data_IF_813147755278
#
_entry.id   IF_813147755278
#
_cell.length_a   1.000
_cell.length_b   1.000
_cell.length_c   1.000
_cell.angle_alpha   90.00
_cell.angle_beta   90.00
_cell.angle_gamma   90.00
#
_symmetry.space_group_name_H-M   'P 1'
#
loop_
_entity.id
_entity.type
_entity.pdbx_description
1 polymer ?
#
# COMPACT_ATOMS: atom_id res chain seq x y z
N UNK A 1 8.93 -7.40 25.75
CA UNK A 1 8.87 -7.06 23.69
C UNK A 1 9.91 -6.92 23.36
N UNK A 2 10.64 -7.40 22.49
CA UNK A 2 12.60 -7.45 21.76
C UNK A 2 12.03 -6.29 20.84
N UNK A 3 13.51 -5.51 20.97
CA UNK A 3 13.60 -4.69 19.66
C UNK A 3 12.97 -5.34 18.19
N UNK A 4 12.92 -4.53 17.64
CA UNK A 4 12.42 -4.71 16.17
C UNK A 4 13.72 -4.79 15.39
N UNK A 5 13.78 -5.59 14.64
CA UNK A 5 14.88 -5.59 12.99
C UNK A 5 14.50 -4.31 13.13
N UNK A 6 15.58 -3.21 12.64
CA UNK A 6 15.91 -2.11 11.44
C UNK A 6 16.90 -2.33 10.02
N UNK A 7 16.21 -2.68 9.24
CA UNK A 7 17.23 -3.48 7.88
C UNK A 7 17.88 -2.05 7.72
N UNK A 8 19.04 -2.42 6.99
CA UNK A 8 20.12 -1.58 7.10
C UNK A 8 20.31 -0.66 5.85
N UNK A 9 18.98 -1.34 4.81
CA UNK A 9 18.75 -0.50 3.56
C UNK A 9 17.29 -1.02 2.95
N UNK A 10 16.76 -0.14 1.77
CA UNK A 10 15.17 -0.66 1.43
C UNK A 10 15.54 -1.88 0.73
N UNK A 11 16.76 -2.40 -0.14
CA UNK A 11 16.63 -3.49 -0.39
C UNK A 11 17.05 -5.28 0.32
N UNK A 12 17.35 -4.84 1.76
CA UNK A 12 17.36 -6.06 2.30
C UNK A 12 15.78 -6.11 2.94
N UNK A 13 15.82 -5.00 3.09
CA UNK A 13 14.46 -4.91 4.08
C UNK A 13 12.48 -5.69 3.06
N UNK A 14 13.15 -5.79 2.01
CA UNK A 14 12.42 -5.94 0.82
C UNK A 14 12.93 -7.54 0.22
N UNK A 15 14.56 -8.58 1.04
CA UNK A 15 15.46 -9.29 -0.06
C UNK A 15 14.58 -10.63 -0.08
N UNK A 16 13.40 -11.08 0.91
CA UNK A 16 12.87 -11.93 1.03
C UNK A 16 11.72 -12.23 0.17
N UNK A 17 10.93 -10.79 -0.45
CA UNK A 17 9.60 -11.17 -0.82
C UNK A 17 9.55 -11.94 -2.50
N UNK A 18 9.23 -13.13 -2.58
CA UNK A 18 9.25 -13.75 -3.97
C UNK A 18 8.47 -13.27 -4.87
N UNK A 19 8.74 -13.75 -6.13
CA UNK A 19 7.97 -14.00 -7.04
C UNK A 19 6.76 -14.23 -6.70
N UNK A 20 5.51 -13.78 -7.44
CA UNK A 20 3.97 -14.56 -6.84
C UNK A 20 3.82 -13.72 -5.91
N UNK A 21 3.87 -13.05 -4.51
CA UNK A 21 3.66 -12.75 -3.07
C UNK A 21 2.86 -11.59 -3.23
N UNK A 22 1.89 -11.78 -2.40
CA UNK A 22 0.20 -10.74 -2.06
C UNK A 22 0.97 -9.88 -1.77
N UNK A 23 0.67 -8.26 -2.14
CA UNK A 23 1.21 -7.25 -1.19
C UNK A 23 0.28 -6.35 -0.76
N UNK A 24 0.03 -6.05 0.12
CA UNK A 24 -0.26 -4.51 0.72
C UNK A 24 0.27 -3.61 0.18
N UNK A 25 -0.01 -2.94 -0.56
CA UNK A 25 0.73 -0.95 -0.64
C UNK A 25 -0.03 0.07 0.22
N UNK A 26 0.48 1.01 1.37
CA UNK A 26 0.01 1.59 2.06
C UNK A 26 -0.25 2.68 1.17
N UNK A 27 -0.77 3.84 2.02
CA UNK A 27 -0.97 4.88 1.62
C UNK A 27 -2.63 5.23 0.86
N UNK A 28 -3.17 6.49 -0.01
CA UNK A 28 -4.31 6.77 -0.52
C UNK A 28 -3.56 6.90 -2.10
N UNK A 29 -2.53 7.17 -2.31
CA UNK A 29 -1.57 7.33 -3.67
C UNK A 29 -1.04 8.58 -4.00
N UNK A 30 -0.82 9.38 -3.20
CA UNK A 30 -0.21 10.39 -3.02
C UNK A 30 1.35 10.92 -2.51
N UNK A 31 2.23 11.77 -1.93
CA UNK A 31 3.28 12.37 -1.35
C UNK A 31 3.01 12.12 -0.09
N UNK A 32 4.09 11.26 0.85
CA UNK A 32 4.34 11.90 1.81
C UNK A 32 3.41 10.31 3.03
N UNK A 33 2.57 9.49 1.97
CA UNK A 33 1.63 8.50 2.71
C UNK A 33 2.27 7.73 1.96
N UNK A 34 2.92 7.22 0.59
CA UNK A 34 2.95 6.13 -0.13
C UNK A 34 4.67 5.64 0.64
N UNK A 35 4.94 4.12 0.53
CA UNK A 35 6.29 3.64 1.22
C UNK A 35 6.68 3.71 -0.27
N UNK A 36 7.28 5.16 -0.85
CA UNK A 36 8.06 5.25 -1.97
C UNK A 36 9.40 4.54 -2.44
N UNK A 37 10.49 4.29 -0.91
CA UNK A 37 11.35 3.77 -1.01
C UNK A 37 11.21 2.06 -1.04
N UNK A 38 10.42 1.43 -0.42
CA UNK A 38 10.22 0.15 -0.42
C UNK A 38 9.25 -0.31 -1.79
N UNK A 39 8.85 0.53 -2.40
CA UNK A 39 8.73 0.23 -3.99
C UNK A 39 9.42 0.43 -4.79
N UNK A 40 10.40 1.10 -4.60
CA UNK A 40 11.56 1.46 -5.45
C UNK A 40 12.59 0.19 -5.51
N UNK A 41 12.76 -0.06 -4.06
CA UNK A 41 13.29 -1.44 -3.90
C UNK A 41 13.50 -2.39 -4.11
N UNK A 42 11.67 -2.73 -4.32
CA UNK A 42 11.20 -3.93 -5.23
C UNK A 42 10.82 -3.85 -6.76
N UNK A 43 10.91 -2.20 -7.20
CA UNK A 43 11.34 -2.26 -8.63
C UNK A 43 12.99 -2.65 -9.13
N UNK A 44 13.62 -2.26 -8.05
CA UNK A 44 14.94 -3.12 -8.51
C UNK A 44 15.15 -3.88 -8.66
N UNK A 45 14.55 -5.26 -7.27
CA UNK A 45 14.92 -6.47 -7.36
C UNK A 45 14.39 -7.26 -8.34
N UNK A 46 13.12 -6.57 -9.13
CA UNK A 46 12.51 -7.39 -10.45
C UNK A 46 11.79 -8.39 -10.16
N UNK A 47 10.90 -8.37 -8.72
CA UNK A 47 10.17 -9.93 -8.06
C UNK A 47 9.07 -9.77 -9.62
N UNK A 48 8.83 -10.63 -9.95
CA UNK A 48 7.57 -11.07 -11.09
C UNK A 48 6.17 -11.57 -10.43
N UNK A 49 5.36 -11.40 -10.89
CA UNK A 49 3.99 -11.61 -10.96
C UNK A 49 3.40 -11.37 -9.35
N UNK A 50 3.95 -10.22 -8.99
CA UNK A 50 3.05 -9.56 -7.95
C UNK A 50 1.47 -9.61 -8.23
N UNK A 51 0.56 -10.19 -6.86
CA UNK A 51 -0.20 -9.42 -6.75
C UNK A 51 -0.71 -8.32 -5.79
N UNK A 52 -0.84 -7.04 -6.17
CA UNK A 52 -1.22 -5.91 -5.06
C UNK A 52 -2.18 -5.77 -4.89
N UNK A 53 -2.62 -4.89 -3.23
CA UNK A 53 -4.25 -4.23 -2.72
C UNK A 53 -3.71 -3.29 -2.34
N UNK A 54 -4.17 -1.81 -2.92
CA UNK A 54 -4.08 -0.91 -2.23
C UNK A 54 -5.35 0.60 -2.89
N UNK A 55 -5.35 1.24 -2.40
CA UNK A 55 -6.22 2.52 -3.09
C UNK A 55 -6.66 2.78 -4.32
N UNK A 56 -4.71 2.73 -4.86
CA UNK A 56 -4.81 3.34 -6.44
C UNK A 56 -3.72 2.63 -6.83
N UNK A 57 -3.58 2.42 -8.16
CA UNK A 57 -2.68 1.66 -8.92
C UNK A 57 -1.10 2.10 -9.21
N UNK A 58 -1.24 3.43 -8.75
CA UNK A 58 -0.39 4.03 -8.85
C UNK A 58 -0.18 4.73 -10.42
N UNK A 59 0.46 6.47 -10.41
CA UNK A 59 0.54 7.15 -11.81
C UNK A 59 2.02 6.29 -13.07
N UNK A 60 2.76 5.86 -11.95
CA UNK A 60 3.88 5.64 -12.88
C UNK A 60 4.96 6.78 -12.68
N UNK A 61 6.03 6.45 -13.34
CA UNK A 61 7.48 7.34 -12.80
C UNK A 61 7.60 8.34 -13.96
N UNK A 62 6.93 7.72 -14.97
CA UNK A 62 6.68 8.78 -16.46
C UNK A 62 5.76 9.84 -16.19
N UNK A 63 4.48 9.71 -15.83
CA UNK A 63 4.18 10.37 -15.52
C UNK A 63 3.71 11.69 -14.47
N UNK A 64 4.99 11.14 -12.93
CA UNK A 64 5.04 11.78 -12.23
C UNK A 64 6.07 12.80 -12.45
N UNK A 65 7.36 12.49 -13.60
CA UNK A 65 8.43 13.23 -14.00
C UNK A 65 7.61 13.86 -15.02
N UNK A 66 6.61 13.81 -15.76
CA UNK A 66 6.06 14.59 -16.86
C UNK A 66 5.26 16.15 -15.46
N UNK A 67 4.54 15.18 -14.39
CA UNK A 67 4.03 16.31 -13.61
C UNK A 67 5.10 17.82 -12.70
N UNK A 68 5.90 16.85 -12.63
CA UNK A 68 6.52 17.80 -12.00
C UNK A 68 7.44 18.68 -13.06
N UNK A 69 7.47 19.02 -14.23
CA UNK A 69 8.06 19.17 -15.36
C UNK A 69 7.23 20.91 -15.35
N UNK A 70 6.10 20.29 -15.82
CA UNK A 70 4.99 20.82 -16.06
C UNK A 70 3.73 21.61 -15.39
N UNK A 71 3.27 21.17 -14.25
CA UNK A 71 2.67 20.74 -13.06
C UNK A 71 2.88 21.44 -11.43
N UNK A 72 4.24 22.03 -12.05
CA UNK A 72 5.10 21.73 -10.54
C UNK A 72 3.98 22.99 -9.47
N UNK A 73 3.30 23.83 -10.19
CA UNK A 73 2.64 25.43 -9.40
C UNK A 73 1.12 24.86 -9.23
N UNK A 74 0.74 23.36 -9.44
CA UNK A 74 -0.39 22.82 -9.38
C UNK A 74 -0.27 21.84 -8.70
N UNK A 75 0.55 20.54 -8.20
CA UNK A 75 1.17 19.56 -7.99
C UNK A 75 2.63 19.57 -7.45
N UNK A 76 3.18 19.49 -6.50
CA UNK A 76 4.02 19.38 -5.56
C UNK A 76 4.46 17.78 -5.88
N UNK A 77 5.07 17.13 -6.54
CA UNK A 77 5.60 16.14 -6.11
C UNK A 77 7.43 15.60 -6.24
N UNK A 78 7.03 15.50 -4.31
CA UNK A 78 8.94 15.78 -4.39
C UNK A 78 9.80 14.52 -5.74
N UNK A 79 10.81 14.52 -5.38
CA UNK A 79 11.89 13.96 -6.18
C UNK A 79 11.86 12.56 -5.79
N UNK A 80 11.57 11.71 -5.13
CA UNK A 80 11.99 10.58 -4.59
C UNK A 80 10.46 9.87 -4.23
N UNK A 81 9.49 10.86 -4.81
CA UNK A 81 8.13 9.93 -4.97
C UNK A 81 8.10 9.26 -6.00
N UNK A 82 7.95 7.33 -5.53
CA UNK A 82 7.69 6.38 -6.30
C UNK A 82 6.18 6.11 -6.08
N UNK A 83 5.18 5.31 -6.64
CA UNK A 83 4.36 4.79 -6.49
C UNK A 83 4.00 3.04 -7.24
N UNK A 84 3.11 2.75 -6.62
CA UNK A 84 3.01 1.11 -7.56
C UNK A 84 2.73 1.26 -8.75
N UNK A 85 2.65 2.33 -9.39
CA UNK A 85 2.84 2.26 -11.11
C UNK A 85 4.19 2.28 -11.36
N UNK A 86 4.93 2.47 -11.12
CA UNK A 86 6.78 2.02 -10.88
C UNK A 86 6.46 0.71 -11.15
N UNK A 87 6.14 -0.47 -10.44
CA UNK A 87 6.05 -1.83 -10.63
C UNK A 87 5.23 -2.21 -11.85
N UNK A 88 3.98 -1.79 -12.38
CA UNK A 88 3.34 -1.58 -13.48
C UNK A 88 4.25 -1.63 -14.93
N UNK A 89 4.71 -0.23 -14.62
CA UNK A 89 5.86 -0.04 -15.48
C UNK A 89 7.42 -1.61 -15.98
N UNK A 90 7.41 -1.56 -15.18
CA UNK A 90 8.56 -2.51 -14.96
C UNK A 90 8.06 -4.23 -15.08
N UNK A 91 6.95 -4.14 -15.15
CA UNK A 91 6.08 -5.47 -15.46
C UNK A 91 6.57 -6.58 -14.33
N UNK A 92 6.10 -5.72 -13.30
CA UNK A 92 6.29 -7.18 -12.15
C UNK A 92 4.76 -6.96 -11.89
N UNK A 93 3.83 -6.64 -12.20
CA UNK A 93 2.57 -7.00 -11.22
C UNK A 93 1.59 -8.06 -12.11
N UNK A 94 0.90 -8.49 -11.87
CA UNK A 94 -0.03 -10.02 -12.44
C UNK A 94 -1.38 -9.38 -12.41
N UNK A 95 -2.17 -9.09 -10.86
CA UNK A 95 -3.07 -8.60 -10.41
C UNK A 95 -3.39 -6.98 -9.52
N UNK A 96 -4.37 -6.33 -9.63
CA UNK A 96 -4.66 -5.44 -9.02
C UNK A 96 -6.15 -5.70 -8.10
N UNK A 97 -6.09 -5.37 -6.65
CA UNK A 97 -7.02 -5.35 -5.89
C UNK A 97 -7.52 -4.16 -5.69
N UNK A 98 -8.26 -2.96 -6.10
CA UNK A 98 -8.13 -1.89 -5.99
C UNK A 98 -9.79 -1.09 -6.39
N UNK A 99 -9.61 -0.21 -5.54
CA UNK A 99 -10.87 1.23 -5.66
C UNK A 99 -10.67 1.77 -6.91
N UNK A 100 -9.07 2.57 -6.86
CA UNK A 100 -9.45 3.23 -7.87
C UNK A 100 -8.08 2.72 -9.20
N UNK A 101 -8.54 1.96 -10.10
CA UNK A 101 -7.36 1.37 -10.99
C UNK A 101 -6.71 2.33 -11.91
N UNK A 102 -7.67 3.16 -12.39
CA UNK A 102 -7.63 4.08 -13.71
C UNK A 102 -7.71 5.54 -13.23
N UNK A 103 -7.63 6.69 -14.55
CA UNK A 103 -7.63 7.95 -14.25
C UNK A 103 -8.86 8.19 -14.57
N UNK A 104 -9.19 9.82 -14.48
CA UNK A 104 -10.83 10.20 -15.33
C UNK A 104 -9.85 10.82 -16.27
N UNK A 105 -10.48 9.98 -17.22
CA UNK A 105 -10.33 11.04 -18.57
C UNK A 105 -9.16 11.00 -19.30
N UNK A 106 -8.39 12.16 -18.96
CA UNK A 106 -7.29 12.67 -19.84
C UNK A 106 -5.89 12.22 -19.83
N UNK A 107 -5.56 11.33 -18.78
CA UNK A 107 -4.29 10.73 -18.76
C UNK A 107 -4.76 9.23 -18.54
N UNK A 108 -3.51 8.31 -19.30
CA UNK A 108 -3.86 6.97 -18.77
C UNK A 108 -2.48 6.12 -17.92
N UNK A 109 -2.97 5.77 -16.91
CA UNK A 109 -2.08 5.47 -15.97
C UNK A 109 -1.38 3.70 -16.36
N UNK A 110 -0.43 3.59 -15.92
CA UNK A 110 0.42 1.83 -16.25
C UNK A 110 0.01 0.95 -15.77
N UNK A 111 -1.00 1.02 -15.19
CA UNK A 111 -2.22 -0.26 -14.70
C UNK A 111 -3.30 -0.03 -15.93
N UNK A 112 -3.71 0.40 -15.88
CA UNK A 112 -5.05 0.61 -17.30
C UNK A 112 -4.62 0.58 -18.69
N UNK A 113 -3.28 1.39 -18.59
CA UNK A 113 -2.83 0.29 -20.14
C UNK A 113 -2.58 -0.99 -20.09
N UNK A 114 -2.19 -1.64 -18.58
CA UNK A 114 -1.75 -3.16 -18.78
C UNK A 114 -2.73 -3.56 -18.62
N UNK A 115 -4.06 -3.04 -17.99
CA UNK A 115 -5.62 -4.37 -18.05
C UNK A 115 -5.92 -4.33 -19.41
N UNK A 116 -5.74 -3.26 -20.42
CA UNK A 116 -6.31 -3.07 -22.24
C UNK A 116 -5.39 -4.25 -22.57
N UNK A 117 -4.14 -4.18 -22.58
CA UNK A 117 -3.60 -5.06 -22.64
C UNK A 117 -3.32 -6.13 -22.89
N UNK A 118 -4.18 -6.94 -21.49
CA UNK A 118 -4.27 -8.02 -21.14
C UNK A 118 -3.20 -8.50 -20.25
N UNK A 119 -2.39 -8.06 -19.84
CA UNK A 119 -1.03 -7.79 -18.91
C UNK A 119 -1.12 -8.24 -17.56
N UNK A 120 -2.54 -7.31 -16.99
CA UNK A 120 -2.63 -7.32 -16.05
C UNK A 120 -3.78 -7.66 -15.43
N UNK A 121 -4.52 -8.28 -14.35
CA UNK A 121 -6.53 -8.64 -13.81
C UNK A 121 -6.23 -7.98 -12.74
N UNK A 122 -8.05 -7.42 -12.81
CA UNK A 122 -7.98 -6.58 -12.08
C UNK A 122 -9.55 -7.05 -11.16
N UNK A 123 -9.39 -6.67 -9.59
CA UNK A 123 -10.46 -7.00 -8.82
C UNK A 123 -11.04 -5.63 -8.56
N UNK A 124 -12.24 -4.70 -9.11
CA UNK A 124 -12.68 -3.88 -8.69
C UNK A 124 -13.46 -4.21 -7.54
N UNK A 125 -13.04 -3.37 -6.19
CA UNK A 125 -13.62 -2.96 -4.52
C UNK A 125 -13.90 -1.60 -4.52
N UNK A 126 -15.15 -1.65 -3.65
CA UNK A 126 -15.00 -0.09 -3.07
C UNK A 126 -14.23 0.04 -1.88
N UNK A 127 -13.95 1.42 -1.76
CA UNK A 127 -12.63 1.72 -0.69
C UNK A 127 -13.13 1.58 0.32
N UNK A 128 -14.66 1.55 1.08
CA UNK A 128 -14.54 1.01 2.11
C UNK A 128 -14.69 -0.61 2.41
N UNK A 129 -14.96 -1.29 1.30
CA UNK A 129 -14.53 -2.71 1.30
C UNK A 129 -13.52 -3.14 1.44
N UNK A 130 -12.63 -2.72 0.63
CA UNK A 130 -11.33 -2.50 0.76
C UNK A 130 -10.53 -2.76 1.91
N UNK A 131 -10.97 -1.54 2.60
CA UNK A 131 -10.23 -1.37 4.00
C UNK A 131 -11.06 -2.11 5.08
N UNK A 132 -12.13 -2.44 5.13
CA UNK A 132 -12.39 -3.48 6.14
C UNK A 132 -12.33 -4.83 5.82
N UNK A 133 -12.01 -5.19 4.61
CA UNK A 133 -11.30 -6.90 4.11
C UNK A 133 -9.60 -6.79 4.90
N UNK A 134 -9.17 -5.73 4.53
CA UNK A 134 -7.85 -6.00 5.08
C UNK A 134 -7.82 -5.48 6.98
N UNK A 135 -9.04 -4.85 7.39
CA UNK A 135 -9.07 -4.72 8.71
C UNK A 135 -9.84 -5.98 9.47
N UNK A 136 -10.55 -6.77 8.77
CA UNK A 136 -11.21 -8.33 9.22
C UNK A 136 -9.89 -9.43 8.96
N UNK A 137 -9.00 -8.91 8.40
CA UNK A 137 -7.61 -9.43 8.09
C UNK A 137 -7.03 -9.80 9.46
N UNK A 138 -6.31 -8.65 9.51
CA UNK A 138 -6.14 -8.19 11.13
C UNK A 138 -6.56 -8.32 11.96
N UNK A 139 -7.99 -8.71 12.35
CA UNK A 139 -8.74 -8.78 13.62
C UNK A 139 -9.04 -10.63 13.54
N UNK A 140 -8.78 -11.08 12.44
CA UNK A 140 -8.72 -12.60 12.23
C UNK A 140 -10.45 -12.92 12.18
N UNK A 141 -11.09 -11.95 11.51
CA UNK A 141 -12.41 -11.81 10.97
C UNK A 141 -12.46 -12.86 10.08
N UNK A 142 -12.99 -13.89 9.08
CA UNK A 142 -12.67 -14.87 7.97
C UNK A 142 -13.54 -13.85 6.97
N UNK A 143 -14.79 -13.36 7.50
CA UNK A 143 -15.42 -12.67 6.05
C UNK A 143 -16.36 -11.68 6.99
N UNK A 144 -17.15 -10.79 6.01
CA UNK A 144 -18.24 -10.01 6.84
C UNK A 144 -19.57 -9.43 5.90
N UNK A 145 -20.59 -9.15 5.89
CA UNK A 145 -21.52 -8.65 4.99
C UNK A 145 -21.60 -7.15 4.48
N UNK A 146 -21.81 -6.93 3.71
CA UNK A 146 -21.80 -5.05 3.18
C UNK A 146 -22.54 -4.42 2.20
N UNK A 147 -23.84 -3.70 2.43
CA UNK A 147 -24.57 -3.40 0.88
C UNK A 147 -23.63 -2.49 0.14
N UNK A 148 -22.48 -2.48 0.14
CA UNK A 148 -21.62 -1.72 -0.56
C UNK A 148 -21.45 -2.76 -1.62
N UNK A 149 -22.22 -2.20 -3.20
CA UNK A 149 -21.59 -3.08 -4.21
C UNK A 149 -22.81 -3.91 -4.59
N UNK A 150 -23.80 -4.08 -3.68
CA UNK A 150 -25.02 -4.58 -4.19
C UNK A 150 -26.01 -3.99 -5.78
N UNK A 151 -25.79 -4.91 -6.67
CA UNK A 151 -26.49 -3.99 -7.69
C UNK A 151 -25.78 -3.92 -9.36
N UNK A 152 -23.85 -4.01 -8.61
CA UNK A 152 -23.22 -3.65 -9.63
C UNK A 152 -22.47 -4.84 -9.71
N UNK A 153 -21.32 -4.66 -10.79
CA UNK A 153 -20.22 -5.49 -11.22
C UNK A 153 -19.51 -5.91 -9.99
N UNK A 154 -19.35 -5.12 -9.16
CA UNK A 154 -18.45 -5.68 -7.65
C UNK A 154 -19.23 -7.08 -7.03
N UNK A 155 -20.57 -7.14 -7.19
CA UNK A 155 -21.60 -8.22 -6.28
C UNK A 155 -21.53 -9.72 -7.18
N UNK A 156 -20.74 -9.57 -8.76
CA UNK A 156 -20.40 -10.28 -9.30
C UNK A 156 -20.37 -11.79 -8.75
N UNK A 157 -20.99 -13.18 -8.97
CA UNK A 157 -20.40 -14.34 -8.24
C UNK A 157 -20.29 -14.29 -6.91
N UNK A 158 -20.46 -13.11 -5.65
CA UNK A 158 -20.57 -13.16 -4.29
C UNK A 158 -22.17 -13.55 -3.62
N UNK A 159 -21.88 -14.13 -2.75
CA UNK A 159 -23.16 -14.49 -2.05
C UNK A 159 -23.87 -13.39 -1.44
N UNK A 160 -25.07 -13.16 -1.60
CA UNK A 160 -25.93 -11.57 -0.95
C UNK A 160 -27.04 -12.48 0.22
N UNK A 161 -27.11 -12.08 0.91
CA UNK A 161 -27.70 -12.16 1.98
C UNK A 161 -28.63 -10.77 2.31
N UNK A 162 -30.09 -10.75 2.88
CA UNK A 162 -30.69 -9.93 3.15
C UNK A 162 -30.75 -9.65 4.74
N UNK A 163 -30.61 -8.67 5.31
CA UNK A 163 -30.56 -8.07 6.75
C UNK A 163 -31.72 -6.80 6.90
N UNK A 164 -32.52 -6.80 7.46
CA UNK A 164 -33.62 -5.99 7.79
C UNK A 164 -34.52 -5.14 7.01
N UNK A 165 -34.11 -6.18 5.73
CA UNK A 165 -34.33 -5.48 4.12
C UNK A 165 -33.57 -4.93 2.86
N UNK A 166 -32.49 -5.77 3.56
CA UNK A 166 -31.29 -4.43 2.84
C UNK A 166 -30.42 -5.40 2.34
N UNK A 167 -29.89 -5.76 0.83
CA UNK A 167 -29.17 -6.49 0.60
C UNK A 167 -27.74 -6.28 1.09
N UNK A 168 -27.02 -7.43 1.07
CA UNK A 168 -25.72 -6.98 1.09
C UNK A 168 -25.12 -8.66 0.51
N UNK A 169 -23.60 -8.10 0.35
CA UNK A 169 -22.83 -8.79 -0.32
C UNK A 169 -21.85 -9.59 0.81
N UNK A 170 -21.31 -10.65 0.88
CA UNK A 170 -20.16 -11.74 1.24
C UNK A 170 -18.78 -10.65 0.89
N UNK A 171 -18.08 -10.52 1.72
CA UNK A 171 -16.74 -10.02 1.69
C UNK A 171 -15.57 -10.76 2.51
N UNK A 172 -14.86 -11.20 1.89
CA UNK A 172 -13.84 -12.43 2.76
C UNK A 172 -12.13 -11.37 2.91
N UNK A 173 -12.24 -11.74 3.95
CA UNK A 173 -10.82 -10.63 4.59
C UNK A 173 -9.73 -10.95 3.56
N UNK A 174 -8.84 -10.03 3.39
CA UNK A 174 -7.98 -9.57 2.26
C UNK A 174 -6.64 -9.78 3.64
N UNK A 175 -5.74 -11.00 3.83
CA UNK A 175 -4.64 -11.09 4.16
C UNK A 175 -3.60 -11.60 3.40
N UNK A 176 -2.64 -10.12 3.49
CA UNK A 176 -1.51 -10.41 2.33
C UNK A 176 -0.27 -10.92 2.86
N UNK A 177 0.84 -11.37 2.08
CA UNK A 177 1.76 -12.01 2.47
C UNK A 177 2.61 -10.57 3.18
N UNK A 178 2.37 -9.89 2.80
CA UNK A 178 3.43 -8.31 2.94
C UNK A 178 2.47 -7.27 3.21
N UNK A 179 2.82 -6.50 4.03
CA UNK A 179 2.49 -5.37 3.74
C UNK A 179 3.87 -4.22 3.79
N UNK A 180 3.85 -3.39 2.77
CA UNK A 180 4.44 -2.35 2.62
C UNK A 180 3.82 -0.75 3.41
N UNK A 181 4.13 -0.21 4.02
CA UNK A 181 3.75 0.93 4.50
C UNK A 181 4.53 1.82 5.05
N UNK A 182 4.06 3.30 4.92
CA UNK A 182 5.00 4.22 5.90
C UNK A 182 4.32 5.08 6.69
N UNK A 183 5.02 5.39 7.29
CA UNK A 183 4.59 6.33 9.19
C UNK A 183 5.58 7.48 9.52
N UNK A 184 5.17 8.45 10.18
CA UNK A 184 6.45 9.62 10.37
C UNK A 184 7.19 9.05 11.13
N UNK A 185 7.19 8.56 12.38
CA UNK A 185 8.11 7.89 13.66
C UNK A 185 7.74 6.65 13.61
N UNK A 186 9.01 5.72 14.12
CA UNK A 186 8.82 4.75 14.83
C UNK A 186 9.48 4.90 16.00
N UNK A 187 9.21 3.91 16.91
CA UNK A 187 10.15 3.79 18.26
C UNK A 187 10.90 1.95 17.60
N UNK A 188 11.61 1.63 18.97
CA UNK A 188 12.76 0.69 18.95
C UNK A 188 12.16 -0.65 18.98
N UNK A 189 10.38 -0.67 19.38
CA UNK A 189 9.62 -1.58 19.57
C UNK A 189 8.89 -1.72 18.31
N UNK A 190 9.19 -0.89 17.47
CA UNK A 190 7.63 -0.72 16.54
C UNK A 190 6.31 -0.23 16.64
N UNK A 191 6.26 0.74 17.53
CA UNK A 191 5.15 1.45 17.72
C UNK A 191 5.14 2.83 16.36
N UNK A 192 4.45 2.82 15.59
CA UNK A 192 4.70 4.42 15.24
C UNK A 192 3.35 4.89 15.17
N UNK A 193 3.95 6.63 14.85
CA UNK A 193 2.81 7.87 14.60
C UNK A 193 3.02 7.93 13.15
N UNK A 194 1.57 9.06 12.65
CA UNK A 194 1.57 9.38 11.42
C UNK A 194 1.65 10.71 11.34
N UNK A 195 1.72 11.50 10.37
CA UNK A 195 1.39 12.87 9.98
C UNK A 195 0.44 13.28 9.15
N UNK A 196 -0.20 13.99 9.49
CA UNK A 196 -2.03 14.33 8.54
C UNK A 196 -2.10 13.17 7.88
N UNK A 197 -2.75 13.60 6.66
CA UNK A 197 -2.71 12.31 5.57
C UNK A 197 -1.77 11.45 5.52
N UNK A 198 -0.66 11.40 5.67
CA UNK A 198 0.32 10.51 5.87
C UNK A 198 -0.28 8.73 6.54
N UNK A 199 -1.18 8.77 7.11
CA UNK A 199 -1.69 7.37 7.82
C UNK A 199 -2.29 6.95 7.11
N UNK A 200 -3.75 7.42 6.27
CA UNK A 200 -4.79 6.89 5.16
C UNK A 200 -4.77 5.12 5.33
N UNK A 201 -4.84 4.06 4.39
CA UNK A 201 -4.33 2.37 4.43
C UNK A 201 -3.54 2.20 5.11
N UNK A 202 -2.25 2.99 6.06
CA UNK A 202 -1.17 2.29 6.67
C UNK A 202 -1.22 2.06 7.84
N UNK A 203 -2.09 2.22 8.37
CA UNK A 203 -2.72 2.13 9.54
C UNK A 203 -3.34 1.14 9.29
N UNK A 204 -4.21 0.79 8.83
CA UNK A 204 -5.28 -0.64 8.37
C UNK A 204 -4.42 -1.72 7.80
N UNK A 205 -3.70 -1.28 7.02
CA UNK A 205 -2.64 -3.09 6.15
C UNK A 205 -1.56 -3.07 7.98
N UNK A 206 -1.19 -2.62 8.34
CA UNK A 206 -0.35 -2.64 9.64
C UNK A 206 -1.14 -4.00 10.23
N UNK A 207 -0.07 -5.09 10.14
CA UNK A 207 -1.16 -6.03 10.66
C UNK A 207 -1.96 -7.37 9.91
N UNK A 208 -2.53 -6.71 9.13
CA UNK A 208 -3.16 -7.28 7.77
C UNK A 208 -2.20 -8.36 6.82
N UNK A 209 -1.18 -8.66 7.51
CA UNK A 209 0.11 -9.58 6.63
C UNK A 209 0.80 -9.97 7.46
N UNK A 210 1.23 -11.37 6.73
CA UNK A 210 2.23 -12.07 7.87
C UNK A 210 3.15 -11.27 8.32
N UNK A 211 4.31 -10.20 6.95
CA UNK A 211 5.37 -9.91 7.20
C UNK A 211 4.65 -8.06 7.03
N UNK A 212 4.50 -6.97 7.90
CA UNK A 212 4.51 -5.97 8.20
C UNK A 212 5.97 -5.24 7.83
N UNK A 213 6.29 -4.23 6.96
CA UNK A 213 7.59 -3.53 6.72
C UNK A 213 7.44 -1.94 6.70
N UNK A 214 7.43 -1.37 7.85
CA UNK A 214 6.81 0.15 7.78
C UNK A 214 8.87 0.94 7.19
N UNK A 215 8.36 1.84 6.23
CA UNK A 215 9.02 3.12 6.01
C UNK A 215 9.08 4.06 6.68
N UNK A 216 9.90 4.66 7.36
CA UNK A 216 9.61 5.76 8.29
C UNK A 216 10.85 7.20 8.60
N UNK A 217 10.36 8.28 8.39
CA UNK A 217 11.42 9.35 8.28
C UNK A 217 12.38 9.33 9.58
N UNK A 218 12.04 8.95 10.70
CA UNK A 218 12.56 8.55 12.04
C UNK A 218 12.23 8.12 13.06
N UNK A 219 13.37 6.84 13.39
CA UNK A 219 13.31 6.24 14.59
C UNK A 219 13.95 6.85 16.10
N UNK A 220 12.98 7.68 16.63
CA UNK A 220 12.79 7.66 17.87
C UNK A 220 13.30 6.60 19.12
N UNK A 221 13.79 7.24 20.03
CA UNK A 221 14.23 6.50 21.85
C UNK A 221 12.78 6.18 22.12
N UNK A 222 13.34 4.96 23.20
CA UNK A 222 11.68 4.68 23.78
C UNK A 222 11.12 5.44 24.64
N UNK A 223 9.85 5.67 24.84
CA UNK A 223 9.50 6.88 25.51
C UNK A 223 9.25 8.19 24.84
N UNK A 224 9.62 8.39 23.82
CA UNK A 224 9.79 9.46 23.22
C UNK A 224 8.12 9.66 22.33
N UNK A 225 7.77 8.19 21.99
CA UNK A 225 6.11 8.60 21.80
C UNK A 225 5.13 8.06 22.86
N UNK A 226 4.53 9.33 22.74
CA UNK A 226 2.85 9.80 23.47
C UNK A 226 2.39 8.38 23.61
N UNK A 227 2.05 7.26 24.33
CA UNK A 227 1.27 6.19 24.02
C UNK A 227 -0.57 6.56 23.87
N UNK A 228 -0.89 7.71 24.28
CA UNK A 228 -2.26 8.05 23.39
C UNK A 228 -1.88 8.40 22.24
N UNK A 229 -0.83 9.32 21.44
CA UNK A 229 -0.47 9.29 20.26
C UNK A 229 -0.39 8.10 19.22
N UNK A 230 0.19 6.70 19.86
CA UNK A 230 0.53 5.48 19.13
C UNK A 230 -0.96 5.50 18.35
N UNK A 231 -0.49 5.30 17.00
CA UNK A 231 -1.63 4.44 15.93
C UNK A 231 -1.14 2.91 15.56
N UNK A 232 -0.55 2.65 15.52
CA UNK A 232 -0.12 1.12 15.02
C UNK A 232 0.79 0.83 16.15
N UNK A 233 0.27 -0.35 17.33
CA UNK A 233 1.57 -0.74 17.98
C UNK A 233 2.25 -1.88 17.43
N UNK A 234 3.93 -1.57 18.04
CA UNK A 234 4.61 -2.78 17.35
C UNK A 234 4.35 -4.40 17.71
N UNK A 235 3.59 -4.51 18.19
CA UNK A 235 3.16 -5.91 17.54
C UNK A 235 2.96 -6.65 16.03
N UNK A 236 1.97 -4.97 15.03
CA UNK A 236 1.84 -5.21 14.17
C UNK A 236 2.78 -5.27 13.08
N UNK A 237 4.07 -4.84 13.49
CA UNK A 237 5.52 -4.50 12.79
C UNK A 237 6.30 -5.14 12.77
N UNK A 238 7.17 -6.25 12.00
CA UNK A 238 8.22 -6.81 11.65
C UNK A 238 9.08 -6.46 11.46
N UNK A 239 9.70 -5.41 10.39
CA UNK A 239 10.58 -4.28 10.74
C UNK A 239 10.62 -2.72 10.20
N UNK A 240 11.58 -2.43 10.29
CA UNK A 240 11.30 -0.89 10.33
C UNK A 240 12.84 -0.70 8.98
N UNK A 241 12.42 0.46 8.00
CA UNK A 241 13.67 1.07 7.63
C UNK A 241 13.35 2.46 7.78
N UNK A 242 14.42 3.37 7.83
CA UNK A 242 14.37 4.43 8.07
C UNK A 242 14.83 5.14 6.28
N UNK A 243 14.41 6.69 6.10
CA UNK A 243 14.56 7.42 4.87
C UNK A 243 16.14 7.69 5.22
N UNK A 244 16.40 8.09 3.96
CA UNK A 244 17.69 8.82 3.80
C UNK A 244 17.37 10.70 3.78
N UNK A 245 18.60 11.13 4.35
CA UNK A 245 18.55 12.54 4.79
C UNK A 245 18.00 13.46 3.60
N UNK A 246 18.28 12.93 2.17
CA UNK A 246 17.80 13.46 1.17
C UNK A 246 17.30 12.58 0.00
N UNK A 247 16.76 12.86 -1.03
CA UNK A 247 16.32 11.88 -2.26
C UNK A 247 17.02 11.90 -2.80
N UNK A 248 16.86 9.91 -2.90
CA UNK A 248 17.18 9.24 -4.15
C UNK A 248 16.88 8.78 -5.02
N UNK A 249 17.66 8.63 -6.01
CA UNK A 249 16.70 8.02 -7.42
C UNK A 249 16.59 6.60 -7.12
N UNK A 250 14.83 6.53 -7.86
CA UNK A 250 14.36 4.86 -7.80
C UNK A 250 15.49 3.88 -7.80
N UNK A 251 16.37 4.06 -8.59
CA UNK A 251 17.53 2.71 -8.92
C UNK A 251 18.63 3.26 -8.58
N UNK A 252 19.26 4.10 -7.77
CA UNK A 252 20.21 3.98 -6.57
C UNK A 252 20.18 3.42 -5.20
N UNK A 253 20.23 2.14 -4.81
CA UNK A 253 20.44 1.53 -3.84
C UNK A 253 20.60 2.49 -2.36
N UNK A 254 19.61 2.14 -1.59
CA UNK A 254 19.55 3.21 0.30
C UNK A 254 18.94 2.46 0.65
#
# INVERSE_FOLDING_TARGET
MAYKPVAASFDEAVADIPDGAFLHIGGFGGPGECPSYLIAALARKGVKDLTMAGNHAGRGLEMVMSARQQMSVVLDFPPDFYDPGLLVERGQVRKGILSFPAASGFVEFPFERALRDGKVALELIGQGSLAERIRAARAGIAAFYTPVGVGTVVAEGKEIREFDGVPHILEHALKADYSLIRAHKADRRGNLVYKGTGRTLNATMAGAARITIAEVDEIVELGELDPEAIVTPGPYVQRLVVRPDGPRAWDEPC
#
